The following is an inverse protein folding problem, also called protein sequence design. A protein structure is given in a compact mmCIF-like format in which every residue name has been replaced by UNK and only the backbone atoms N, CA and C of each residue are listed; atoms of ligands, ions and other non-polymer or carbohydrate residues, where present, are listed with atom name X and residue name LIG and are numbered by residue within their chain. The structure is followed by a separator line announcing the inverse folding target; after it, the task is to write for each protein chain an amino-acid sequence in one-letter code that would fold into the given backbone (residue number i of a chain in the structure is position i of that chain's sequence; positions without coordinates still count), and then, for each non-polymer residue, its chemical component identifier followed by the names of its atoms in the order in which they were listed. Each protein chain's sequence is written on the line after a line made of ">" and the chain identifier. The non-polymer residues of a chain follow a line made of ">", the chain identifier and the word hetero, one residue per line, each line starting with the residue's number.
data_IF_432938353148
#
_entry.id   IF_432938353148
#
_cell.length_a   1.000
_cell.length_b   1.000
_cell.length_c   1.000
_cell.angle_alpha   90.00
_cell.angle_beta   90.00
_cell.angle_gamma   90.00
#
_symmetry.space_group_name_H-M   'P 1'
#
loop_
_entity.id
_entity.type
_entity.pdbx_description
1 polymer ?
#
# COMPACT_ATOMS: atom_id res chain seq x y z
N UNK A 1 -17.18 -7.80 7.73
CA UNK A 1 -16.34 -6.48 9.10
C UNK A 1 -14.96 -5.84 8.17
N UNK A 2 -14.00 -6.61 7.38
CA UNK A 2 -13.19 -5.69 6.49
C UNK A 2 -13.31 -4.74 6.09
N UNK A 3 -14.41 -4.73 5.61
CA UNK A 3 -14.51 -3.58 4.44
C UNK A 3 -15.02 -2.40 5.41
N UNK A 4 -15.82 -2.51 6.51
CA UNK A 4 -16.60 -1.73 7.60
C UNK A 4 -15.72 -0.88 8.43
N UNK A 5 -14.66 -1.82 8.78
CA UNK A 5 -13.41 -1.27 9.45
C UNK A 5 -12.46 -0.48 8.28
N UNK A 6 -12.36 -1.17 7.62
CA UNK A 6 -11.42 0.00 6.18
C UNK A 6 -12.39 1.09 6.36
N UNK A 7 -13.71 1.19 5.87
CA UNK A 7 -14.70 1.95 5.14
C UNK A 7 -14.71 3.41 6.79
N UNK A 8 -14.66 3.37 7.94
CA UNK A 8 -14.54 3.97 9.40
C UNK A 8 -13.25 4.26 9.26
N UNK A 9 -12.50 3.33 9.33
CA UNK A 9 -10.85 4.04 9.25
C UNK A 9 -10.42 5.30 8.47
N UNK A 10 -10.93 4.95 6.85
CA UNK A 10 -10.69 5.67 6.13
C UNK A 10 -11.49 7.23 6.35
N UNK A 11 -12.55 7.14 6.73
CA UNK A 11 -13.41 8.16 7.26
C UNK A 11 -12.54 8.97 8.22
N UNK A 12 -12.77 8.10 9.17
CA UNK A 12 -12.13 9.09 10.60
C UNK A 12 -10.44 9.92 9.80
N UNK A 13 -9.72 9.16 9.27
CA UNK A 13 -8.71 10.07 8.81
C UNK A 13 -8.85 10.81 8.01
N UNK A 14 -9.80 10.95 7.33
CA UNK A 14 -10.05 11.84 5.94
C UNK A 14 -10.89 13.41 7.33
N UNK A 15 -11.82 12.83 8.23
CA UNK A 15 -12.37 14.30 9.34
C UNK A 15 -10.67 14.61 9.81
N UNK A 16 -9.89 14.07 10.26
CA UNK A 16 -8.55 14.26 11.16
C UNK A 16 -7.60 15.43 10.17
N UNK A 17 -7.55 14.59 8.70
CA UNK A 17 -6.99 15.34 7.86
C UNK A 17 -7.81 16.75 7.51
N UNK A 18 -8.77 16.36 7.37
CA UNK A 18 -9.87 17.94 7.01
C UNK A 18 -9.53 18.99 8.07
N UNK A 19 -9.53 18.69 9.21
CA UNK A 19 -9.57 19.34 10.49
C UNK A 19 -8.15 19.92 11.10
N UNK A 20 -7.15 19.20 10.21
CA UNK A 20 -5.79 19.61 10.61
C UNK A 20 -5.40 20.99 8.91
N UNK A 21 -6.23 20.19 8.39
CA UNK A 21 -5.83 20.97 6.70
C UNK A 21 -6.71 22.56 7.26
N UNK A 22 -7.63 22.74 7.28
CA UNK A 22 -8.54 23.49 7.86
C UNK A 22 -8.10 24.82 9.14
N UNK A 23 -6.92 23.90 10.39
CA UNK A 23 -6.35 25.01 10.88
C UNK A 23 -5.12 25.27 10.74
N UNK A 24 -4.25 24.72 10.17
CA UNK A 24 -2.83 25.22 9.52
C UNK A 24 -2.82 25.68 7.62
N UNK A 25 -3.40 25.39 7.42
CA UNK A 25 -3.17 25.83 5.82
C UNK A 25 -3.95 27.10 5.52
N UNK A 26 -3.44 28.36 4.86
CA UNK A 26 -3.90 28.99 4.60
C UNK A 26 -5.09 29.07 3.34
N UNK A 27 -5.23 27.66 2.73
CA UNK A 27 -6.18 27.81 1.67
C UNK A 27 -7.23 27.04 2.02
N UNK A 28 -8.48 27.46 2.36
CA UNK A 28 -9.41 27.23 2.60
C UNK A 28 -10.71 26.43 1.52
N UNK A 29 -10.37 26.67 0.24
CA UNK A 29 -11.22 26.35 -0.96
C UNK A 29 -11.30 25.05 -1.18
N UNK A 30 -12.58 25.26 -0.99
CA UNK A 30 -13.53 23.71 -1.00
C UNK A 30 -12.95 22.72 -2.46
N UNK A 31 -12.30 23.21 -3.34
CA UNK A 31 -12.01 23.44 -4.29
C UNK A 31 -10.79 22.43 -4.34
N UNK A 32 -9.86 22.97 -4.03
CA UNK A 32 -8.30 22.37 -3.39
C UNK A 32 -8.73 21.21 -2.58
N UNK A 33 -9.97 21.16 -1.62
CA UNK A 33 -9.89 20.06 -0.62
C UNK A 33 -10.11 18.95 -1.20
N UNK A 34 -11.16 18.74 -2.11
CA UNK A 34 -12.18 17.74 -3.20
C UNK A 34 -11.63 17.13 -4.25
N UNK A 35 -9.93 18.18 -4.57
CA UNK A 35 -9.50 17.63 -6.12
C UNK A 35 -8.84 16.07 -5.75
N UNK A 36 -8.01 16.16 -4.52
CA UNK A 36 -7.28 14.61 -4.37
C UNK A 36 -8.38 13.11 -3.82
N UNK A 37 -9.05 13.41 -3.97
CA UNK A 37 -10.22 12.55 -3.32
C UNK A 37 -9.94 11.64 -4.22
N UNK A 38 -9.37 10.95 -5.15
CA UNK A 38 -8.69 9.67 -5.49
C UNK A 38 -7.41 9.06 -4.50
N UNK A 39 -6.83 10.05 -4.05
CA UNK A 39 -5.67 9.22 -3.20
C UNK A 39 -6.78 8.78 -1.31
N UNK A 40 -7.92 9.30 -1.05
CA UNK A 40 -8.65 8.75 -0.15
C UNK A 40 -9.74 7.45 -0.91
N UNK A 41 -9.66 7.08 -2.09
CA UNK A 41 -10.18 5.86 -2.69
C UNK A 41 -9.36 4.71 -2.22
N UNK A 42 -7.84 5.22 -3.14
CA UNK A 42 -7.05 4.29 -2.95
C UNK A 42 -6.14 3.83 -1.75
N UNK A 43 -6.26 4.82 -0.46
CA UNK A 43 -6.11 4.55 0.58
C UNK A 43 -7.10 3.42 1.12
N UNK A 44 -8.30 3.72 0.95
CA UNK A 44 -9.35 2.94 1.44
C UNK A 44 -9.12 1.30 0.60
N UNK A 45 -9.28 1.22 -0.83
CA UNK A 45 -8.58 0.08 -1.49
C UNK A 45 -6.74 -0.64 -0.81
N UNK A 46 -6.25 0.46 -0.22
CA UNK A 46 -4.93 -0.49 0.54
C UNK A 46 -5.60 -0.76 1.84
N UNK A 47 -6.30 0.08 3.00
CA UNK A 47 -6.55 -0.95 3.69
C UNK A 47 -7.76 -1.84 3.70
N UNK A 48 -8.66 -1.83 2.98
CA UNK A 48 -9.33 -3.38 2.46
C UNK A 48 -8.06 -4.77 2.24
N UNK A 49 -6.92 -4.53 1.29
CA UNK A 49 -6.51 -5.47 0.95
C UNK A 49 -5.48 -5.63 1.66
N UNK A 50 -4.83 -4.88 3.21
CA UNK A 50 -4.25 -5.26 4.04
C UNK A 50 -4.86 -6.02 5.38
N UNK A 51 -5.85 -5.76 5.83
CA UNK A 51 -6.66 -6.33 6.71
C UNK A 51 -7.24 -7.77 5.85
N UNK A 52 -7.31 -7.76 4.81
CA UNK A 52 -8.07 -9.00 4.07
C UNK A 52 -6.74 -10.08 4.16
N UNK A 53 -5.35 -9.09 4.00
CA UNK A 53 -4.37 -10.14 4.12
C UNK A 53 -3.92 -10.26 5.57
N UNK A 54 -4.11 -9.84 6.41
CA UNK A 54 -4.35 -9.86 7.97
C UNK A 54 -4.97 -11.08 7.76
N UNK A 55 -6.18 -11.02 7.78
CA UNK A 55 -7.18 -12.10 7.83
C UNK A 55 -7.43 -13.37 7.51
N UNK A 56 -6.63 -13.41 6.15
CA UNK A 56 -5.83 -14.47 5.61
C UNK A 56 -4.75 -15.48 6.83
N UNK A 57 -4.19 -14.81 7.12
CA UNK A 57 -3.04 -15.05 7.93
C UNK A 57 -3.26 -15.52 9.35
N UNK A 58 -4.22 -14.97 10.48
CA UNK A 58 -4.93 -15.14 11.26
C UNK A 58 -5.50 -16.31 11.63
N UNK A 59 -6.00 -16.76 10.12
CA UNK A 59 -6.69 -18.03 9.60
C UNK A 59 -5.62 -19.11 9.57
N UNK A 60 -4.61 -18.87 8.93
CA UNK A 60 -3.72 -19.79 7.98
C UNK A 60 -2.75 -19.78 9.65
N UNK A 61 -2.42 -19.06 10.61
CA UNK A 61 -1.57 -19.54 11.63
C UNK A 61 -2.06 -20.00 12.91
N UNK A 62 -3.41 -20.31 13.09
CA UNK A 62 -4.22 -20.26 14.14
C UNK A 62 -4.04 -19.34 15.59
N UNK A 63 -2.68 -18.88 15.57
CA UNK A 63 -2.41 -17.84 16.58
C UNK A 63 -2.29 -16.22 16.36
N UNK A 64 -2.69 -15.12 16.53
CA UNK A 64 -2.34 -14.13 16.50
C UNK A 64 -0.98 -13.50 16.72
N UNK A 65 -0.26 -13.45 17.62
CA UNK A 65 1.32 -13.50 17.57
C UNK A 65 2.10 -14.12 16.73
N UNK A 66 1.85 -15.24 16.09
CA UNK A 66 2.64 -15.64 15.14
C UNK A 66 1.96 -15.41 13.53
N UNK A 67 0.44 -14.64 13.55
CA UNK A 67 0.28 -13.62 12.26
C UNK A 67 1.03 -12.62 12.18
N UNK A 68 1.43 -11.89 13.17
CA UNK A 68 2.00 -10.55 13.57
C UNK A 68 3.29 -10.81 12.86
N UNK A 69 4.21 -11.94 13.32
CA UNK A 69 5.82 -12.57 13.08
C UNK A 69 5.89 -12.76 11.72
N UNK A 70 4.77 -13.34 11.20
CA UNK A 70 4.41 -13.32 9.99
C UNK A 70 4.81 -12.28 8.76
N UNK A 71 3.71 -11.63 9.19
CA UNK A 71 3.21 -10.55 8.58
C UNK A 71 5.15 -9.53 8.31
N UNK A 72 5.69 -9.35 9.43
CA UNK A 72 7.25 -9.22 9.82
C UNK A 72 8.06 -9.64 8.73
N UNK A 73 8.16 -10.88 9.12
CA UNK A 73 8.81 -11.70 7.69
C UNK A 73 8.33 -11.51 6.98
N UNK A 74 7.03 -11.81 6.17
CA UNK A 74 7.17 -11.46 4.74
C UNK A 74 7.59 -10.34 4.20
N UNK A 75 7.46 -8.85 4.95
CA UNK A 75 7.86 -7.48 4.81
C UNK A 75 9.90 -7.53 4.16
N UNK A 76 10.33 -8.48 5.47
CA UNK A 76 11.81 -9.02 5.48
C UNK A 76 11.59 -9.69 3.86
N UNK A 77 11.23 -10.83 3.41
CA UNK A 77 11.29 -11.34 2.49
C UNK A 77 11.57 -10.48 0.98
N UNK A 78 10.08 -9.76 1.22
CA UNK A 78 9.75 -8.72 0.13
C UNK A 78 10.95 -7.93 -0.28
N UNK A 79 11.54 -7.63 0.91
CA UNK A 79 12.79 -6.25 1.13
C UNK A 79 13.73 -7.68 0.13
N UNK A 80 14.44 -8.56 0.79
CA UNK A 80 15.15 -9.12 0.13
C UNK A 80 15.10 -9.36 -1.24
N UNK A 81 13.74 -9.80 -1.88
CA UNK A 81 13.43 -9.90 -2.74
C UNK A 81 13.65 -8.65 -3.70
N UNK A 82 13.30 -7.35 -3.49
CA UNK A 82 13.56 -6.06 -3.84
C UNK A 82 15.23 -5.82 -4.30
N UNK A 83 16.41 -5.78 -2.69
CA UNK A 83 17.71 -6.21 -3.08
C UNK A 83 18.07 -6.93 -4.17
N UNK A 84 17.50 -8.03 -4.51
CA UNK A 84 18.33 -9.29 -5.24
C UNK A 84 17.90 -8.77 -6.85
N UNK A 85 16.82 -8.21 -6.99
CA UNK A 85 16.44 -7.34 -8.38
C UNK A 85 17.03 -6.05 -8.60
N UNK A 86 17.31 -5.65 -7.99
CA UNK A 86 18.05 -4.26 -8.04
C UNK A 86 19.49 -4.60 -8.26
N UNK A 87 20.29 -5.65 -7.54
CA UNK A 87 21.14 -6.45 -7.87
C UNK A 87 21.59 -6.71 -9.28
N UNK A 88 20.60 -7.89 -9.95
CA UNK A 88 20.15 -8.13 -11.21
C UNK A 88 20.25 -7.27 -12.51
N UNK A 89 19.26 -6.64 -12.00
CA UNK A 89 18.91 -5.06 -12.95
C UNK A 89 20.38 -4.37 -13.00
N UNK A 90 21.27 -4.10 -12.14
CA UNK A 90 22.72 -3.41 -12.22
C UNK A 90 23.41 -4.59 -13.23
N UNK A 91 23.30 -5.56 -13.51
CA UNK A 91 23.67 -6.53 -14.27
C UNK A 91 23.46 -6.99 -15.63
N UNK A 92 22.28 -6.87 -15.58
CA UNK A 92 21.01 -7.27 -17.09
C UNK A 92 19.92 -6.38 -17.11
N UNK A 93 19.87 -5.47 -18.15
CA UNK A 93 18.84 -4.45 -18.84
C UNK A 93 17.39 -5.49 -18.92
N UNK A 94 17.04 -6.41 -17.94
CA UNK A 94 15.82 -6.73 -18.25
C UNK A 94 14.96 -6.14 -17.52
N UNK A 95 13.53 -5.27 -18.01
CA UNK A 95 12.50 -4.44 -17.50
C UNK A 95 11.47 -5.62 -16.78
N UNK A 96 11.79 -7.07 -17.02
CA UNK A 96 10.77 -7.84 -16.55
C UNK A 96 10.96 -8.60 -15.03
N UNK A 97 12.00 -7.59 -14.26
CA UNK A 97 12.13 -7.61 -12.83
C UNK A 97 11.08 -7.07 -11.90
N UNK A 98 11.23 -5.39 -12.83
CA UNK A 98 10.29 -4.26 -12.05
C UNK A 98 8.13 -4.74 -11.90
N UNK A 99 8.24 -5.47 -13.35
CA UNK A 99 6.88 -5.79 -13.26
C UNK A 99 6.89 -7.03 -12.53
N UNK A 100 7.01 -7.58 -12.43
CA UNK A 100 7.49 -8.91 -10.59
C UNK A 100 7.53 -8.27 -9.83
N UNK A 101 8.01 -6.94 -9.46
CA UNK A 101 8.63 -6.92 -8.04
C UNK A 101 6.81 -5.68 -7.66
N UNK A 102 6.53 -5.18 -8.85
CA UNK A 102 5.33 -4.47 -8.59
C UNK A 102 3.77 -5.95 -8.28
N UNK A 103 4.16 -6.66 -8.76
CA UNK A 103 2.96 -7.59 -8.33
C UNK A 103 3.37 -8.24 -7.25
N UNK A 104 4.44 -7.78 -6.40
CA UNK A 104 4.18 -8.67 -4.91
C UNK A 104 3.14 -7.87 -4.16
N UNK A 105 2.77 -8.71 -3.05
CA UNK A 105 1.44 -8.23 -2.56
C UNK A 105 1.55 -6.92 -1.49
N UNK A 106 2.80 -7.18 -0.55
CA UNK A 106 2.77 -5.24 0.22
C UNK A 106 3.44 -4.34 -0.88
N UNK A 107 4.53 -4.83 -2.07
CA UNK A 107 4.93 -4.04 -2.49
C UNK A 107 3.62 -3.03 -3.69
N UNK A 108 2.45 -4.04 -3.84
CA UNK A 108 1.28 -3.16 -4.57
C UNK A 108 0.97 -2.43 -3.56
N UNK A 109 0.18 -2.88 -2.48
CA UNK A 109 0.07 -1.84 -1.26
C UNK A 109 0.73 -0.78 -1.24
N UNK A 110 1.88 -1.06 -1.45
CA UNK A 110 2.70 0.60 -0.89
C UNK A 110 2.63 1.70 -2.48
N UNK A 111 2.85 0.66 -3.83
CA UNK A 111 2.70 1.25 -4.83
C UNK A 111 1.43 2.46 -5.01
N UNK A 112 0.50 2.00 -4.59
CA UNK A 112 -0.92 2.67 -4.51
C UNK A 112 -1.20 3.80 -3.84
N UNK A 113 -0.09 4.51 -3.12
CA UNK A 113 0.20 5.47 -2.69
C UNK A 113 1.15 6.26 -2.09
N UNK A 114 2.06 6.78 -3.34
CA UNK A 114 3.56 6.91 -3.00
C UNK A 114 3.46 8.04 -2.18
N UNK A 115 4.93 7.66 -1.46
CA UNK A 115 5.37 8.44 0.17
C UNK A 115 4.55 10.10 -0.15
N UNK A 116 4.26 10.32 0.79
CA UNK A 116 4.31 11.72 0.64
C UNK A 116 5.01 13.40 0.87
N UNK A 117 6.22 12.40 2.14
CA UNK A 117 7.27 13.52 2.26
C UNK A 117 8.27 13.13 0.73
N UNK A 118 8.19 12.33 -0.01
CA UNK A 118 9.04 12.92 -1.01
C UNK A 118 8.60 14.07 -2.07
N UNK A 119 7.66 14.64 -1.63
CA UNK A 119 6.69 16.17 -2.16
C UNK A 119 7.08 16.92 -1.46
N UNK A 120 8.18 16.97 -0.46
CA UNK A 120 8.87 18.14 0.01
C UNK A 120 9.88 18.96 -0.41
N UNK A 121 9.86 19.85 -0.61
CA UNK A 121 10.84 20.52 -1.24
C UNK A 121 12.20 20.54 -0.80
N UNK A 122 11.99 19.79 0.82
CA UNK A 122 13.41 19.97 1.56
C UNK A 122 14.45 18.62 1.32
N UNK A 123 13.61 17.36 1.19
CA UNK A 123 13.48 15.82 0.52
C UNK A 123 14.07 16.14 -0.87
N UNK A 124 13.58 16.77 -1.99
CA UNK A 124 13.95 16.81 -3.10
C UNK A 124 15.36 18.02 -3.32
N UNK A 125 15.41 18.36 -2.35
CA UNK A 125 16.71 19.58 -2.38
C UNK A 125 17.65 18.18 -2.00
N UNK A 126 17.47 17.85 -0.96
CA UNK A 126 18.45 16.72 -0.53
C UNK A 126 19.14 15.87 -1.86
N UNK A 127 17.89 15.12 -2.13
CA UNK A 127 17.81 13.81 -3.36
C UNK A 127 18.76 14.66 -4.66
N UNK A 128 18.78 15.81 -5.00
CA UNK A 128 19.13 16.76 -5.95
C UNK A 128 20.60 16.48 -5.67
N UNK A 129 20.79 16.96 -4.84
CA UNK A 129 22.86 17.31 -3.83
C UNK A 129 23.01 15.92 -4.06
N UNK A 130 22.62 14.15 -3.64
CA UNK A 130 22.94 13.33 -4.20
C UNK A 130 23.03 12.72 -5.22
N UNK A 131 22.40 13.75 -6.10
CA UNK A 131 22.72 13.13 -7.75
C UNK A 131 21.17 12.29 -8.12
N UNK A 132 20.38 12.11 -7.70
CA UNK A 132 19.07 11.45 -7.33
C UNK A 132 17.91 11.95 -8.41
N UNK A 133 17.54 12.15 -9.45
CA UNK A 133 16.46 12.72 -9.75
C UNK A 133 15.25 12.33 -9.69
N UNK A 134 14.29 12.83 -8.62
CA UNK A 134 13.13 12.28 -8.11
C UNK A 134 11.94 12.38 -9.26
N UNK A 135 12.33 11.50 -9.48
CA UNK A 135 10.86 11.63 -10.74
C UNK A 135 9.99 10.91 -10.74
N UNK A 136 8.82 11.05 -9.37
CA UNK A 136 8.09 9.65 -9.36
C UNK A 136 7.23 10.56 -9.60
N UNK A 137 5.73 9.42 -10.54
CA UNK A 137 4.72 10.13 -10.22
C UNK A 137 3.75 9.33 -9.09
N UNK A 138 3.34 10.89 -9.12
CA UNK A 138 2.43 10.66 -7.76
C UNK A 138 0.23 10.21 -8.28
N UNK A 139 0.42 10.11 -9.49
CA UNK A 139 -0.66 9.47 -9.83
C UNK A 139 -1.29 8.05 -9.25
N UNK A 140 -2.34 8.22 -9.09
CA UNK A 140 -2.72 6.89 -8.99
C UNK A 140 -3.08 6.26 -10.00
N UNK A 141 -2.22 5.27 -10.33
CA UNK A 141 -2.44 4.15 -11.44
C UNK A 141 -3.47 3.16 -11.22
N UNK A 142 -4.28 3.05 -12.28
CA UNK A 142 -5.20 1.97 -12.23
C UNK A 142 -4.98 0.58 -12.54
N UNK A 143 -3.56 0.41 -12.96
CA UNK A 143 -2.72 -1.00 -13.17
C UNK A 143 -2.99 -1.43 -11.59
N UNK A 144 -1.96 -0.72 -10.70
CA UNK A 144 -1.98 -0.71 -8.86
C UNK A 144 -3.38 -1.02 -8.37
N UNK A 145 -4.18 -0.47 -8.29
CA UNK A 145 -5.61 -0.68 -8.34
C UNK A 145 -5.97 -2.08 -8.94
N UNK A 146 -6.03 -2.35 -10.05
CA UNK A 146 -6.38 -3.73 -10.62
C UNK A 146 -5.81 -4.96 -9.83
N UNK A 147 -4.77 -4.56 -9.31
CA UNK A 147 -3.42 -5.72 -8.70
C UNK A 147 -3.98 -5.99 -7.32
N UNK A 148 -4.02 -5.09 -6.55
CA UNK A 148 -4.50 -4.97 -5.36
C UNK A 148 -6.28 -5.56 -5.11
N UNK A 149 -6.81 -5.85 -6.00
CA UNK A 149 -8.18 -5.94 -5.89
C UNK A 149 -7.89 -7.59 -6.54
N UNK A 150 -7.14 -8.01 -7.14
CA UNK A 150 -6.99 -9.19 -7.36
C UNK A 150 -6.11 -10.37 -6.30
N UNK A 151 -5.64 -9.32 -5.35
CA UNK A 151 -4.94 -10.14 -3.81
C UNK A 151 -5.78 -10.13 -3.42
N UNK A 152 -6.84 -8.93 -2.75
CA UNK A 152 -8.02 -8.88 -2.07
C UNK A 152 -8.80 -9.81 -2.29
N UNK A 153 -9.11 -10.03 -3.36
CA UNK A 153 -10.39 -11.40 -3.90
C UNK A 153 -9.64 -12.47 -3.70
N UNK A 154 -8.01 -13.33 -3.58
CA UNK A 154 -7.52 -13.85 -3.49
C UNK A 154 -6.90 -14.39 -2.00
N UNK A 155 -6.72 -13.41 -1.34
CA UNK A 155 -6.79 -13.49 -0.09
C UNK A 155 -8.18 -13.91 1.21
N UNK A 156 -9.58 -13.34 0.65
CA UNK A 156 -10.94 -14.01 0.84
C UNK A 156 -11.06 -15.26 0.32
N UNK A 157 -10.97 -15.06 -1.28
CA UNK A 157 -10.77 -16.58 -1.24
C UNK A 157 -10.28 -17.64 -0.77
N UNK A 158 -8.68 -17.61 -0.06
CA UNK A 158 -7.89 -18.78 0.54
C UNK A 158 -8.49 -18.54 2.17
N UNK A 159 -9.15 -17.78 2.72
CA UNK A 159 -9.61 -17.46 4.30
C UNK A 159 -10.77 -18.43 4.24
N UNK A 160 -11.71 -18.06 3.14
CA UNK A 160 -13.25 -19.09 3.02
C UNK A 160 -12.74 -20.15 2.80
N UNK A 161 -11.70 -20.49 1.78
CA UNK A 161 -11.14 -21.91 1.73
C UNK A 161 -10.59 -22.77 3.00
N UNK A 162 -9.83 -21.97 3.45
CA UNK A 162 -9.36 -22.43 5.50
C UNK A 162 -10.47 -22.59 6.00
N UNK A 163 -11.32 -21.86 6.14
CA UNK A 163 -12.69 -21.62 7.44
C UNK A 163 -13.50 -22.83 6.93
N UNK A 164 -13.45 -23.07 5.60
CA UNK A 164 -14.33 -23.79 5.54
C UNK A 164 -13.99 -26.04 5.53
N UNK A 165 -12.35 -25.66 5.47
CA UNK A 165 -11.86 -27.03 5.97
C UNK A 165 -11.94 -26.92 7.59
N UNK A 166 -11.96 -26.60 7.80
CA UNK A 166 -12.05 -26.28 9.69
C UNK A 166 -13.38 -27.03 10.05
N UNK A 167 -14.31 -26.40 9.55
CA UNK A 167 -15.87 -26.73 10.06
C UNK A 167 -16.57 -27.79 9.57
N UNK A 168 -15.63 -28.69 8.74
CA UNK A 168 -15.90 -30.35 8.46
C UNK A 168 -15.28 -30.75 9.48
#
# INVERSE_FOLDING_TARGET
>A
TVILFSLVSTIFLFLVSLTLGLMFSDYNEFSIIFSDLEYLFAYFIKLVCFFSFCMFLAFWVKRSAFALGFLGLWQVVEGLIAILFQYIKSKSDINLFDSVYNFLPLNAMSDLITEPFSRLGAVQSAASQLGESFNQNYDVQWSTIIINLAWTSLFIYWSYVILKRRDL
#
